data_IF_694129196300
#
_entry.id   IF_694129196300
#
_cell.length_a   1.000
_cell.length_b   1.000
_cell.length_c   1.000
_cell.angle_alpha   90.00
_cell.angle_beta   90.00
_cell.angle_gamma   90.00
#
_symmetry.space_group_name_H-M   'P 1'
#
loop_
_entity.id
_entity.type
_entity.pdbx_description
1 polymer ?
#
# COMPACT_ATOMS: atom_id res chain seq x y z
N UNK A 1 -2.69 0.18 -19.62
CA UNK A 1 -1.85 -1.76 -19.01
C UNK A 1 -1.23 -1.58 -18.25
N UNK A 2 -1.75 -2.07 -16.59
CA UNK A 2 -0.82 -2.14 -15.73
C UNK A 2 0.31 -2.88 -15.46
N UNK A 3 1.83 -2.32 -15.51
CA UNK A 3 3.15 -2.76 -15.40
C UNK A 3 2.70 -3.59 -14.07
N UNK A 4 2.91 -5.41 -13.86
CA UNK A 4 3.64 -5.94 -12.82
C UNK A 4 4.99 -6.73 -12.96
N UNK A 5 5.67 -7.04 -12.29
CA UNK A 5 6.50 -8.32 -12.68
C UNK A 5 6.29 -9.37 -12.08
N UNK A 6 7.21 -10.42 -12.17
CA UNK A 6 6.92 -11.96 -11.35
C UNK A 6 8.29 -11.93 -10.93
N UNK A 7 9.00 -12.29 -10.12
CA UNK A 7 10.34 -12.91 -9.87
C UNK A 7 10.02 -14.01 -9.53
N UNK A 8 9.45 -14.63 -8.60
CA UNK A 8 9.14 -15.95 -8.34
C UNK A 8 7.63 -16.31 -8.43
N UNK A 9 7.15 -18.04 -9.26
CA UNK A 9 6.38 -18.45 -8.88
C UNK A 9 6.10 -20.11 -8.92
N UNK A 10 5.29 -20.68 -8.24
CA UNK A 10 5.18 -21.60 -7.68
C UNK A 10 4.01 -22.40 -7.49
N UNK A 11 3.23 -23.28 -7.85
CA UNK A 11 2.42 -24.13 -8.40
C UNK A 11 2.30 -25.36 -7.60
N UNK A 12 1.34 -25.27 -6.65
CA UNK A 12 0.64 -26.85 -6.23
C UNK A 12 -0.89 -27.16 -6.15
N UNK A 13 -1.12 -28.67 -5.99
CA UNK A 13 -2.65 -28.78 -5.48
C UNK A 13 -3.08 -28.06 -4.65
N UNK A 14 -4.53 -28.27 -4.75
CA UNK A 14 -5.66 -27.20 -3.92
C UNK A 14 -5.34 -27.84 -2.52
N UNK A 15 -5.95 -26.88 -1.92
CA UNK A 15 -6.25 -27.18 -0.43
C UNK A 15 -5.29 -27.19 0.91
N UNK A 16 -3.96 -26.36 0.61
CA UNK A 16 -2.91 -26.01 0.97
C UNK A 16 -3.36 -25.44 2.57
N UNK A 17 -3.16 -26.03 3.80
CA UNK A 17 -3.50 -25.19 5.09
C UNK A 17 -2.84 -24.23 5.18
N UNK A 18 -2.85 -23.39 6.39
CA UNK A 18 -2.12 -22.76 6.65
C UNK A 18 -1.41 -22.64 6.92
N UNK A 19 -0.45 -23.68 7.37
CA UNK A 19 0.64 -23.93 7.98
C UNK A 19 1.66 -24.03 6.59
N UNK A 20 0.88 -24.71 5.26
CA UNK A 20 2.07 -25.05 4.44
C UNK A 20 1.86 -23.66 3.72
N UNK A 21 0.83 -23.34 3.40
CA UNK A 21 1.08 -21.42 3.39
C UNK A 21 2.11 -20.95 3.64
N UNK A 22 2.42 -20.72 4.88
CA UNK A 22 2.75 -19.94 5.73
C UNK A 22 4.54 -20.40 5.59
N UNK A 23 4.84 -21.57 5.20
CA UNK A 23 6.02 -22.26 5.18
C UNK A 23 6.74 -21.95 3.91
N UNK A 24 5.77 -22.32 2.50
CA UNK A 24 6.31 -21.98 1.53
C UNK A 24 6.19 -20.45 1.28
N UNK A 25 5.36 -19.64 1.93
CA UNK A 25 5.78 -17.88 1.65
C UNK A 25 7.12 -17.76 2.58
N UNK A 26 6.76 -18.61 3.28
CA UNK A 26 8.56 -18.13 4.58
C UNK A 26 9.72 -18.69 3.69
N UNK A 27 9.61 -19.93 2.44
CA UNK A 27 10.99 -19.73 1.76
C UNK A 27 10.92 -18.66 0.60
N UNK A 28 9.75 -18.49 -0.08
CA UNK A 28 10.10 -17.00 -0.56
C UNK A 28 10.36 -15.75 0.43
N UNK A 29 10.08 -15.00 1.29
CA UNK A 29 10.21 -14.26 1.77
C UNK A 29 11.98 -14.21 2.14
N UNK A 30 12.43 -15.38 2.90
CA UNK A 30 13.42 -15.47 3.00
C UNK A 30 14.86 -15.98 2.16
N UNK A 31 14.20 -15.73 1.01
CA UNK A 31 15.15 -16.48 -0.19
C UNK A 31 15.69 -18.34 0.50
N UNK A 32 14.96 -18.94 0.63
CA UNK A 32 15.47 -20.46 1.20
C UNK A 32 15.33 -20.74 -0.31
N UNK A 33 15.94 -22.39 -0.10
CA UNK A 33 15.72 -23.49 -1.06
C UNK A 33 14.51 -24.25 -0.54
N UNK A 34 13.54 -24.54 -1.37
CA UNK A 34 12.51 -25.50 -1.43
C UNK A 34 12.45 -26.72 -0.79
N UNK A 35 13.51 -27.76 -1.45
CA UNK A 35 13.67 -28.77 -0.92
C UNK A 35 14.21 -29.18 0.70
N UNK A 36 14.04 -27.95 1.14
CA UNK A 36 14.87 -28.11 2.65
C UNK A 36 13.65 -27.95 3.54
N UNK A 37 13.50 -28.51 4.62
CA UNK A 37 12.54 -28.02 5.69
C UNK A 37 12.58 -26.46 6.36
N UNK A 38 11.77 -25.65 6.67
CA UNK A 38 11.82 -24.31 6.50
C UNK A 38 11.41 -24.33 8.56
N UNK A 39 12.33 -23.63 9.04
CA UNK A 39 12.25 -23.46 10.54
C UNK A 39 11.16 -22.56 10.82
N UNK A 40 10.17 -23.05 11.89
CA UNK A 40 9.06 -22.77 12.08
C UNK A 40 9.32 -20.97 12.00
N UNK A 41 10.25 -20.40 12.53
CA UNK A 41 10.71 -18.75 12.84
C UNK A 41 10.52 -18.28 11.67
N UNK A 42 10.85 -19.05 10.71
CA UNK A 42 10.77 -18.53 9.09
C UNK A 42 9.34 -18.80 8.68
N UNK A 43 8.55 -19.04 9.27
CA UNK A 43 7.27 -19.22 8.57
C UNK A 43 6.59 -17.76 8.44
N UNK A 44 6.27 -16.97 7.38
CA UNK A 44 5.71 -15.93 6.46
C UNK A 44 4.48 -15.91 7.71
N UNK A 45 4.04 -14.83 8.21
CA UNK A 45 2.99 -13.93 8.48
C UNK A 45 2.28 -13.95 7.19
N UNK A 46 0.75 -14.45 7.45
CA UNK A 46 0.02 -14.25 6.37
C UNK A 46 -1.46 -13.28 6.87
N UNK A 47 -1.65 -12.22 5.23
CA UNK A 47 -2.98 -11.94 5.17
C UNK A 47 -4.15 -12.36 4.58
N UNK A 48 -5.41 -12.59 4.98
CA UNK A 48 -6.06 -12.68 3.72
C UNK A 48 -6.91 -11.24 3.62
N UNK A 49 -7.08 -11.56 2.18
CA UNK A 49 -8.28 -10.33 1.50
C UNK A 49 -9.34 -10.15 2.41
N UNK A 50 -9.75 -10.94 3.00
CA UNK A 50 -11.33 -10.94 4.11
C UNK A 50 -10.79 -10.01 5.58
N UNK A 51 -9.49 -9.65 5.79
CA UNK A 51 -8.69 -8.86 6.67
C UNK A 51 -8.74 -7.27 6.46
N UNK A 52 -9.23 -7.39 5.08
CA UNK A 52 -9.06 -5.86 4.80
C UNK A 52 -10.49 -5.58 4.79
N UNK A 53 -10.59 -4.21 5.85
CA UNK A 53 -11.94 -4.19 6.21
C UNK A 53 -12.37 -3.07 4.56
N UNK A 54 -11.50 -2.31 3.77
CA UNK A 54 -12.50 -1.43 2.99
C UNK A 54 -12.08 -0.51 3.03
N UNK A 55 -12.71 0.19 2.13
CA UNK A 55 -13.09 2.23 2.32
C UNK A 55 -13.55 2.43 3.19
N UNK A 56 -13.54 2.14 5.07
CA UNK A 56 -14.16 2.33 5.87
C UNK A 56 -14.01 3.71 6.08
N UNK A 57 -15.37 5.02 6.14
CA UNK A 57 -14.58 6.04 7.06
C UNK A 57 -13.58 5.83 8.05
N UNK A 58 -12.63 6.43 7.99
CA UNK A 58 -11.51 6.45 9.55
C UNK A 58 -12.55 6.86 10.94
N UNK A 59 -12.50 6.11 12.10
CA UNK A 59 -12.93 6.73 13.19
C UNK A 59 -12.40 7.52 13.60
N UNK A 60 -10.74 7.73 13.51
CA UNK A 60 -9.87 8.90 13.84
C UNK A 60 -9.64 10.13 12.84
N UNK A 61 -9.61 11.11 13.30
CA UNK A 61 -8.87 12.51 12.21
C UNK A 61 -7.67 11.60 11.61
N UNK A 62 -7.61 11.90 10.26
CA UNK A 62 -6.68 11.78 8.94
C UNK A 62 -6.12 13.12 8.82
N UNK A 63 -4.86 13.20 9.56
CA UNK A 63 -4.20 14.14 9.38
C UNK A 63 -2.65 13.78 8.26
N UNK A 64 -2.41 15.12 7.34
CA UNK A 64 -1.09 15.32 6.94
C UNK A 64 -0.21 15.69 7.66
N UNK A 65 0.93 15.00 7.99
CA UNK A 65 1.83 15.70 8.81
C UNK A 65 3.44 16.17 7.67
N UNK A 66 3.67 17.33 7.73
CA UNK A 66 5.15 18.05 6.71
C UNK A 66 5.67 18.90 7.66
N UNK A 67 6.32 19.70 6.56
CA UNK A 67 7.24 20.84 6.89
C UNK A 67 6.00 22.25 6.66
N UNK A 68 5.89 23.17 7.98
CA UNK A 68 4.99 24.79 7.98
C UNK A 68 5.10 24.93 6.41
N UNK A 69 6.14 25.10 5.60
CA UNK A 69 6.44 25.58 4.75
C UNK A 69 5.33 25.25 3.09
N UNK A 70 5.40 24.03 3.66
CA UNK A 70 5.12 22.78 2.21
C UNK A 70 3.19 23.37 2.83
N UNK A 71 2.46 23.03 4.00
CA UNK A 71 1.58 23.03 4.40
C UNK A 71 0.92 24.55 4.19
N UNK A 72 2.17 25.63 4.28
CA UNK A 72 1.75 26.53 3.77
C UNK A 72 1.50 26.59 2.20
N UNK A 73 2.26 26.84 1.63
CA UNK A 73 1.95 26.33 0.18
C UNK A 73 0.77 25.83 -0.16
N UNK A 74 0.29 24.33 0.24
CA UNK A 74 -0.81 24.03 0.17
C UNK A 74 -2.12 24.68 0.49
N UNK A 75 -2.29 25.33 1.78
CA UNK A 75 -3.81 26.15 1.62
C UNK A 75 -3.37 27.60 0.70
N UNK A 76 -2.31 27.97 0.31
CA UNK A 76 -2.09 28.83 -0.35
C UNK A 76 -2.38 28.70 -2.11
N UNK A 77 -1.62 27.59 -2.48
CA UNK A 77 -2.12 27.71 -3.63
C UNK A 77 -2.30 26.52 -4.07
N UNK A 78 -2.55 25.74 -3.38
CA UNK A 78 -3.22 23.61 -3.87
C UNK A 78 -2.10 22.85 -3.58
N UNK A 79 -1.11 23.22 -3.60
CA UNK A 79 -0.09 23.06 -4.09
C UNK A 79 0.62 21.35 -3.35
N UNK A 80 0.82 20.42 -3.72
CA UNK A 80 0.72 19.09 -3.00
C UNK A 80 1.58 18.04 -4.09
N UNK A 81 2.30 17.44 -3.10
CA UNK A 81 3.17 16.04 -3.74
C UNK A 81 1.95 14.71 -3.90
N UNK A 82 2.00 13.86 -4.85
CA UNK A 82 1.63 12.88 -4.56
C UNK A 82 3.18 11.55 -5.50
N UNK A 83 3.38 10.72 -4.08
CA UNK A 83 4.77 9.91 -4.12
C UNK A 83 4.05 9.25 -5.11
N UNK A 84 4.81 7.82 -5.64
CA UNK A 84 4.71 6.38 -6.01
C UNK A 84 5.93 5.31 -5.35
N UNK A 85 5.61 4.47 -5.12
CA UNK A 85 6.21 3.20 -4.75
C UNK A 85 7.71 3.34 -4.77
N UNK A 86 8.14 3.54 -5.99
CA UNK A 86 9.47 3.71 -6.30
C UNK A 86 10.00 5.12 -5.99
N UNK A 87 9.46 6.03 -5.68
CA UNK A 87 9.75 7.12 -4.90
C UNK A 87 9.86 6.96 -3.40
N UNK A 88 9.55 6.22 -2.73
CA UNK A 88 9.73 5.73 -0.98
C UNK A 88 10.54 4.52 -1.11
N UNK A 89 11.02 4.07 -2.39
CA UNK A 89 12.04 3.18 -2.57
C UNK A 89 13.74 3.82 -2.21
N UNK A 90 13.42 5.23 -2.64
CA UNK A 90 14.83 5.48 -2.94
C UNK A 90 15.41 6.57 -1.83
N UNK A 91 14.36 6.63 -0.63
CA UNK A 91 14.94 7.23 0.45
C UNK A 91 15.88 6.41 1.52
N UNK A 92 16.47 7.11 2.24
CA UNK A 92 17.51 6.77 3.28
C UNK A 92 16.75 7.09 5.15
N UNK A 93 15.92 7.95 4.84
CA UNK A 93 15.42 7.94 6.36
C UNK A 93 14.54 6.80 6.72
N UNK A 94 14.46 6.10 7.28
CA UNK A 94 14.05 4.84 7.83
C UNK A 94 12.28 4.92 7.89
N UNK A 95 11.91 6.78 8.19
CA UNK A 95 10.67 6.91 8.24
C UNK A 95 9.58 7.14 6.97
N UNK A 96 10.69 7.51 6.00
CA UNK A 96 10.07 8.12 4.24
C UNK A 96 9.97 6.28 3.74
N UNK A 97 11.46 6.20 3.75
CA UNK A 97 11.94 5.17 2.97
C UNK A 97 11.40 3.61 3.40
N UNK A 98 10.72 2.83 2.45
CA UNK A 98 10.42 1.34 2.64
C UNK A 98 10.63 1.05 1.29
N UNK A 99 12.26 0.53 1.57
CA UNK A 99 12.94 -0.48 0.43
C UNK A 99 12.19 -1.96 -0.05
N UNK A 100 10.59 -2.19 0.32
CA UNK A 100 9.83 -3.36 -0.32
C UNK A 100 9.05 -2.87 -0.78
N UNK A 101 8.22 -1.28 -0.63
CA UNK A 101 7.07 -0.58 -1.33
C UNK A 101 6.84 -1.36 -3.31
N UNK A 102 5.57 -1.60 -2.71
CA UNK A 102 5.53 -1.96 -4.37
C UNK A 102 5.43 -3.76 -4.46
N UNK A 103 6.53 -4.11 -3.85
CA UNK A 103 6.18 -5.53 -3.11
C UNK A 103 6.13 -6.28 -2.16
N UNK A 104 5.24 -7.84 -3.35
CA UNK A 104 4.38 -8.58 -2.21
C UNK A 104 4.24 -10.19 -2.45
N UNK A 105 4.37 -10.92 -1.60
CA UNK A 105 4.10 -12.40 -2.09
C UNK A 105 2.54 -12.20 -2.22
N UNK A 106 1.85 -13.21 -3.37
CA UNK A 106 0.03 -13.36 -3.62
C UNK A 106 0.32 -14.99 -3.82
N UNK A 107 -0.90 -15.17 -2.47
CA UNK A 107 -0.94 -16.83 -2.83
C UNK A 107 -2.55 -16.82 -3.39
N UNK A 108 -2.93 -17.39 -4.57
CA UNK A 108 -4.30 -17.62 -4.96
C UNK A 108 -4.63 -19.02 -4.64
N UNK A 109 -5.83 -18.72 -4.55
CA UNK A 109 -6.54 -20.04 -4.44
C UNK A 109 -7.99 -20.59 -5.28
N UNK A 110 -7.77 -21.98 -5.77
CA UNK A 110 -8.81 -22.24 -6.44
C UNK A 110 -9.34 -23.97 -5.77
N UNK A 111 -10.33 -24.24 -6.62
CA UNK A 111 -10.78 -25.79 -6.07
C UNK A 111 -9.75 -26.43 -6.65
N UNK A 112 -9.02 -26.50 -7.71
CA UNK A 112 -7.79 -26.95 -8.88
C UNK A 112 -6.22 -26.55 -8.22
N UNK A 113 -6.06 -25.49 -8.18
CA UNK A 113 -4.43 -25.10 -7.67
C UNK A 113 -4.49 -24.31 -6.37
N UNK A 114 -3.11 -24.41 -5.94
CA UNK A 114 -2.99 -23.03 -4.76
C UNK A 114 -1.86 -22.40 -5.51
N UNK A 115 -1.83 -20.97 -5.88
CA UNK A 115 0.11 -20.41 -6.33
C UNK A 115 0.28 -19.88 -6.02
N UNK A 116 1.80 -19.11 -5.71
CA UNK A 116 2.49 -18.36 -4.71
C UNK A 116 2.93 -17.72 -6.08
N UNK A 117 3.04 -16.40 -5.78
CA UNK A 117 3.73 -15.46 -6.92
C UNK A 117 4.42 -14.45 -6.16
N UNK A 118 5.67 -13.83 -6.26
CA UNK A 118 6.54 -13.40 -5.83
C UNK A 118 6.26 -12.11 -6.86
N UNK A 119 5.79 -11.05 -6.89
CA UNK A 119 5.50 -9.92 -7.16
C UNK A 119 5.98 -8.23 -7.07
N UNK A 120 6.94 -7.77 -7.75
CA UNK A 120 6.45 -6.18 -8.16
C UNK A 120 5.24 -5.82 -8.78
N UNK A 121 4.39 -4.46 -8.18
CA UNK A 121 3.26 -3.83 -8.67
C UNK A 121 3.08 -2.48 -7.95
N UNK A 122 2.25 -1.60 -8.61
CA UNK A 122 2.16 -0.18 -8.45
C UNK A 122 2.25 0.50 -9.00
N UNK A 123 3.38 0.45 -10.21
CA UNK A 123 3.98 1.12 -11.11
C UNK A 123 3.12 2.29 -11.80
N UNK A 124 1.49 2.37 -11.46
CA UNK A 124 0.63 2.83 -12.43
C UNK A 124 0.19 3.66 -10.62
N UNK A 125 0.47 3.92 -9.44
CA UNK A 125 -0.16 4.45 -8.46
C UNK A 125 0.52 5.45 -8.02
N UNK A 126 -0.23 6.37 -7.97
CA UNK A 126 0.43 7.98 -6.98
C UNK A 126 -0.29 7.72 -5.37
N UNK A 127 0.83 7.72 -4.43
CA UNK A 127 0.29 7.46 -3.23
C UNK A 127 0.51 8.70 -2.53
N UNK A 128 -0.58 8.81 -1.67
CA UNK A 128 -0.23 9.98 -0.82
C UNK A 128 -1.00 9.18 0.69
N UNK A 129 0.10 9.53 1.71
CA UNK A 129 0.25 8.93 2.99
C UNK A 129 -0.30 10.05 3.97
N UNK A 130 -1.23 9.71 4.68
CA UNK A 130 -1.24 10.49 6.32
C UNK A 130 -1.54 9.51 7.34
N UNK A 131 -1.27 9.64 8.25
CA UNK A 131 -1.60 9.09 9.93
C UNK A 131 -2.87 9.10 10.29
N UNK A 132 -3.69 8.11 10.81
CA UNK A 132 -4.76 8.00 11.05
C UNK A 132 -4.71 8.07 12.77
N UNK A 133 -5.40 8.92 13.69
CA UNK A 133 -5.45 9.89 14.74
C UNK A 133 -5.03 10.82 14.99
N UNK A 134 -4.59 11.22 16.45
CA UNK A 134 -4.37 12.92 16.95
C UNK A 134 -2.90 12.67 16.30
N UNK A 135 -2.62 13.93 16.20
CA UNK A 135 -1.36 14.58 16.02
C UNK A 135 -0.17 13.62 17.15
N UNK A 136 0.60 13.04 17.00
CA UNK A 136 1.93 12.94 17.74
C UNK A 136 2.97 13.54 17.31
N UNK A 137 3.27 14.42 18.46
CA UNK A 137 5.11 15.14 18.34
C UNK A 137 6.06 14.29 18.31
N UNK A 138 6.13 12.88 18.72
CA UNK A 138 6.86 12.40 18.49
C UNK A 138 7.39 11.57 16.93
N UNK A 139 6.14 11.15 16.79
CA UNK A 139 6.15 10.53 15.48
C UNK A 139 6.09 11.83 14.33
N UNK A 140 5.85 13.21 13.97
CA UNK A 140 6.17 14.54 13.60
C UNK A 140 7.72 14.69 13.61
N UNK A 141 8.39 14.68 14.93
CA UNK A 141 10.00 14.53 14.95
C UNK A 141 10.35 13.87 13.90
N UNK A 142 10.15 12.36 14.28
CA UNK A 142 10.82 11.30 13.64
C UNK A 142 10.69 11.36 12.11
N UNK A 143 9.80 12.15 11.63
CA UNK A 143 9.93 12.20 10.12
C UNK A 143 10.17 13.77 9.25
N UNK A 144 11.11 14.06 10.58
CA UNK A 144 11.51 15.69 10.30
C UNK A 144 10.72 16.31 9.79
N UNK A 145 9.27 16.63 10.49
CA UNK A 145 8.11 17.64 10.00
C UNK A 145 7.87 18.17 11.50
N UNK A 146 7.26 19.57 11.29
CA UNK A 146 6.96 20.39 12.41
C UNK A 146 5.38 20.84 12.39
N UNK A 147 4.71 20.68 11.33
CA UNK A 147 3.13 20.92 11.56
C UNK A 147 2.31 19.93 10.90
N UNK A 148 1.36 19.95 10.92
CA UNK A 148 -0.10 18.97 10.38
C UNK A 148 -1.36 19.94 9.87
N UNK A 149 -2.09 19.37 8.66
CA UNK A 149 -3.28 19.88 8.43
C UNK A 149 -4.08 18.14 8.70
N UNK A 150 -5.42 18.63 8.96
CA UNK A 150 -6.43 17.31 8.80
C UNK A 150 -7.53 17.59 7.40
N UNK A 151 -7.61 16.30 6.94
CA UNK A 151 -8.62 16.27 6.02
C UNK A 151 -10.21 15.73 6.73
N UNK A 152 -10.59 16.56 7.09
CA UNK A 152 -11.83 16.64 6.97
C UNK A 152 -13.24 16.00 6.60
N UNK A 153 -13.09 16.24 5.14
CA UNK A 153 -13.94 15.82 4.61
C UNK A 153 -13.17 14.61 3.26
N UNK A 154 -12.65 13.21 3.83
CA UNK A 154 -12.04 12.06 3.04
C UNK A 154 -12.50 12.29 1.46
N UNK A 155 -13.81 12.01 1.62
CA UNK A 155 -14.41 11.51 -0.13
C UNK A 155 -14.21 12.89 -1.25
N UNK A 156 -14.48 14.33 -0.62
CA UNK A 156 -14.09 15.30 -1.13
C UNK A 156 -12.97 15.69 -1.59
N UNK A 157 -11.65 15.28 -0.22
CA UNK A 157 -10.35 15.63 -1.05
C UNK A 157 -10.01 14.54 -1.68
N UNK A 158 -10.79 13.30 -2.00
CA UNK A 158 -9.89 12.27 -2.50
C UNK A 158 -10.24 12.12 -3.98
N UNK A 159 -11.65 12.97 -4.23
CA UNK A 159 -12.28 13.41 -5.76
C UNK A 159 -11.56 14.18 -6.09
N UNK A 160 -11.57 15.85 -5.83
CA UNK A 160 -10.77 16.61 -6.07
C UNK A 160 -9.15 16.23 -6.59
N UNK A 161 -8.66 15.51 -5.73
CA UNK A 161 -7.55 15.24 -6.88
C UNK A 161 -7.42 14.30 -7.73
N UNK A 162 -8.45 13.07 -7.41
CA UNK A 162 -8.55 12.12 -8.67
C UNK A 162 -8.93 13.38 -9.98
N UNK A 163 -9.49 14.51 -9.91
CA UNK A 163 -10.08 15.40 -11.15
C UNK A 163 -8.40 16.14 -11.23
N UNK A 164 -7.67 16.48 -10.20
CA UNK A 164 -6.67 17.45 -10.66
C UNK A 164 -5.74 16.37 -11.82
N UNK A 165 -5.63 15.08 -11.51
CA UNK A 165 -4.66 14.32 -12.12
C UNK A 165 -5.15 13.32 -12.78
N UNK A 166 -6.83 13.02 -13.40
CA UNK A 166 -7.51 12.24 -14.44
C UNK A 166 -7.50 11.03 -13.99
N UNK A 167 -7.36 10.63 -12.36
CA UNK A 167 -7.11 9.12 -12.30
C UNK A 167 -8.73 8.67 -12.09
N UNK A 168 -8.70 7.33 -12.69
CA UNK A 168 -9.84 6.45 -12.93
C UNK A 168 -10.62 6.09 -11.74
N UNK A 169 -9.78 5.51 -10.41
CA UNK A 169 -9.99 5.11 -9.46
C UNK A 169 -8.93 5.17 -8.67
N UNK A 170 -9.45 5.23 -7.27
CA UNK A 170 -9.23 5.54 -5.97
C UNK A 170 -9.51 4.45 -5.32
N UNK A 171 -8.38 4.29 -4.21
CA UNK A 171 -8.56 3.52 -3.60
C UNK A 171 -8.13 3.99 -2.14
N UNK A 172 -8.57 3.92 -0.79
CA UNK A 172 -8.01 4.15 0.55
C UNK A 172 -8.29 3.54 1.50
N UNK A 173 -7.46 3.19 2.35
CA UNK A 173 -8.31 2.84 3.88
C UNK A 173 -6.85 2.58 4.48
N UNK A 174 -6.59 2.01 5.58
CA UNK A 174 -5.43 2.24 6.70
C UNK A 174 -4.90 1.09 6.61
N UNK A 175 -3.30 0.84 6.70
CA UNK A 175 -2.53 0.26 6.49
C UNK A 175 -2.92 -1.40 7.92
N UNK A 176 -2.69 -2.47 6.99
CA UNK A 176 -2.52 -3.48 7.66
C UNK A 176 -1.19 -3.55 8.45
N UNK A 177 -0.27 -3.62 9.71
CA UNK A 177 0.56 -4.61 9.98
C UNK A 177 1.14 -5.52 10.28
N UNK A 178 2.18 -6.25 9.43
CA UNK A 178 1.88 -7.92 9.65
C UNK A 178 4.02 -8.00 9.57
N UNK A 179 3.88 -8.83 9.89
CA UNK A 179 5.70 -9.71 9.54
C UNK A 179 5.93 -9.20 8.21
N UNK A 180 5.15 -9.74 7.56
CA UNK A 180 5.62 -10.47 6.29
C UNK A 180 4.25 -10.02 5.16
N UNK A 181 5.15 -9.10 4.18
CA UNK A 181 3.96 -8.57 3.10
C UNK A 181 3.40 -9.93 2.23
N UNK A 182 2.75 -11.03 3.08
CA UNK A 182 1.91 -12.21 2.54
C UNK A 182 0.31 -11.32 2.00
N UNK A 183 -0.40 -11.82 0.97
CA UNK A 183 -1.69 -11.58 0.87
C UNK A 183 -2.26 -13.12 -0.02
N UNK A 184 -3.53 -13.58 0.64
CA UNK A 184 -3.91 -14.61 0.42
C UNK A 184 -5.23 -14.59 0.16
N UNK A 185 -5.47 -14.52 -1.56
CA UNK A 185 -6.97 -14.53 -2.29
C UNK A 185 -7.27 -15.61 -2.75
N UNK A 186 -8.86 -15.65 -3.12
CA UNK A 186 -9.54 -16.44 -3.92
C UNK A 186 -9.81 -16.38 -5.06
N UNK A 187 -9.68 -17.37 -5.94
CA UNK A 187 -9.41 -17.02 -7.66
C UNK A 187 -11.10 -17.73 -8.12
N UNK A 188 -11.38 -17.24 -9.00
CA UNK A 188 -12.31 -17.97 -9.58
C UNK A 188 -11.61 -19.32 -10.82
N UNK A 189 -12.24 -20.57 -10.58
CA UNK A 189 -12.20 -21.37 -11.08
C UNK A 189 -11.23 -21.85 -12.71
N UNK A 190 -11.84 -20.63 -13.21
CA UNK A 190 -11.42 -20.79 -14.70
C UNK A 190 -9.85 -19.91 -14.55
N UNK A 191 -9.64 -19.44 -13.70
CA UNK A 191 -7.77 -19.05 -13.43
C UNK A 191 -6.92 -19.90 -14.22
N UNK A 192 -6.57 -19.51 -14.73
CA UNK A 192 -5.10 -20.36 -15.62
C UNK A 192 -3.85 -20.14 -14.69
N UNK A 193 -3.77 -20.72 -13.96
CA UNK A 193 -2.28 -20.22 -12.73
C UNK A 193 -1.38 -20.59 -13.99
N UNK A 194 -1.27 -21.50 -15.22
CA UNK A 194 -0.79 -21.61 -16.12
C UNK A 194 -0.04 -20.50 -16.88
N UNK A 195 -1.02 -19.81 -17.23
CA UNK A 195 -0.39 -18.84 -17.67
C UNK A 195 -0.17 -16.96 -17.43
N UNK A 196 1.09 -16.29 -17.36
CA UNK A 196 1.31 -15.34 -16.71
C UNK A 196 1.06 -14.05 -17.61
N UNK A 197 -0.45 -13.55 -17.16
CA UNK A 197 -1.22 -13.50 -18.19
C UNK A 197 -1.77 -11.62 -17.18
N UNK A 198 -2.21 -10.58 -17.77
CA UNK A 198 -2.75 -9.47 -16.85
C UNK A 198 -3.49 -10.08 -15.86
N UNK A 199 -4.35 -11.12 -15.96
CA UNK A 199 -4.93 -11.61 -14.53
C UNK A 199 -4.27 -12.19 -13.60
N UNK A 200 -2.80 -12.21 -13.44
CA UNK A 200 -1.87 -12.22 -12.46
C UNK A 200 -2.02 -10.80 -11.20
N UNK A 201 -2.57 -10.43 -11.83
CA UNK A 201 -2.79 -8.57 -11.29
C UNK A 201 -4.36 -8.94 -10.52
N UNK A 202 -4.88 -9.61 -11.21
CA UNK A 202 -6.38 -10.06 -10.16
C UNK A 202 -6.37 -10.90 -9.26
N UNK A 203 -5.13 -12.06 -9.33
CA UNK A 203 -4.96 -12.42 -8.08
C UNK A 203 -4.41 -11.62 -7.03
N UNK A 204 -4.15 -10.23 -7.07
CA UNK A 204 -3.43 -9.25 -6.31
C UNK A 204 -4.41 -7.99 -6.80
N UNK A 205 -5.34 -7.94 -5.59
CA UNK A 205 -6.26 -7.41 -5.49
C UNK A 205 -5.77 -5.68 -4.59
N UNK A 206 -6.18 -4.94 -4.66
CA UNK A 206 -5.68 -3.37 -4.04
C UNK A 206 -5.26 -3.36 -2.54
N UNK A 207 -6.03 -4.57 -2.08
CA UNK A 207 -5.39 -4.81 -0.55
C UNK A 207 -3.88 -4.84 -0.13
N UNK A 208 -2.98 -5.41 -1.47
CA UNK A 208 -1.51 -5.27 -0.82
C UNK A 208 -1.06 -4.66 -0.71
N UNK A 209 -1.67 -3.31 -1.32
CA UNK A 209 -0.97 -2.07 -1.41
C UNK A 209 -1.28 -1.64 0.04
N UNK A 210 -1.67 -2.23 1.41
CA UNK A 210 -2.10 -1.25 2.40
C UNK A 210 -1.46 -2.29 3.44
N UNK A 211 -0.70 -3.44 2.70
CA UNK A 211 -0.08 -4.32 3.69
C UNK A 211 1.93 -3.37 4.04
N UNK A 212 1.73 -3.39 5.23
CA UNK A 212 3.25 -2.81 6.16
C UNK A 212 3.56 -3.63 6.99
N UNK A 213 5.03 -3.35 7.02
CA UNK A 213 5.71 -4.55 7.74
C UNK A 213 5.88 -3.82 8.97
N UNK A 214 5.50 -4.56 10.43
CA UNK A 214 5.23 -4.22 11.81
C UNK A 214 5.98 -3.42 12.21
N UNK A 215 7.49 -3.08 11.65
CA UNK A 215 8.36 -1.51 12.22
C UNK A 215 7.92 -0.69 11.56
N UNK A 216 7.40 -0.22 10.73
CA UNK A 216 5.91 0.72 10.35
C UNK A 216 5.01 1.25 11.49
N UNK A 217 4.86 -0.10 12.12
CA UNK A 217 3.59 0.08 12.96
C UNK A 217 3.41 1.50 14.02
N UNK A 218 3.87 1.97 13.98
CA UNK A 218 4.50 3.42 14.91
C UNK A 218 3.75 4.40 13.85
N UNK A 219 3.58 4.72 12.20
CA UNK A 219 3.09 5.66 11.78
C UNK A 219 1.47 5.66 11.34
N UNK A 220 0.71 4.43 11.90
CA UNK A 220 -0.80 4.35 11.96
C UNK A 220 -1.06 4.97 10.18
N UNK A 221 -0.37 4.19 9.26
CA UNK A 221 -0.88 5.02 8.00
C UNK A 221 -1.96 5.00 7.68
N UNK A 222 -2.61 5.70 7.28
CA UNK A 222 -3.58 6.25 6.26
C UNK A 222 -3.36 6.16 4.82
N UNK A 223 -3.26 5.31 3.81
CA UNK A 223 -3.24 5.69 2.00
C UNK A 223 -4.05 6.38 1.62
N UNK A 224 -4.08 6.72 0.78
CA UNK A 224 -4.86 7.29 -0.32
C UNK A 224 -3.87 6.86 -2.05
N UNK A 225 -4.30 5.86 -2.91
CA UNK A 225 -3.93 5.75 -3.86
C UNK A 225 -4.50 5.75 -5.15
N UNK A 226 -3.87 6.59 -5.81
CA UNK A 226 -4.64 6.48 -7.05
C UNK A 226 -4.03 5.71 -8.34
N UNK A 227 -5.08 4.89 -9.21
CA UNK A 227 -5.00 4.37 -10.39
C UNK A 227 -4.96 5.57 -11.13
N UNK A 228 -3.53 4.93 -12.36
CA UNK A 228 -3.54 5.75 -13.46
C UNK A 228 -3.39 5.13 -14.67
N UNK A 229 -4.01 5.20 -15.98
CA UNK A 229 -3.37 4.53 -17.27
C UNK A 229 -2.24 4.82 -18.00
N UNK A 230 -1.07 4.72 -17.32
CA UNK A 230 0.26 4.87 -17.28
C UNK A 230 1.01 4.62 -16.68
N UNK A 231 2.20 4.02 -16.78
CA UNK A 231 3.37 3.34 -16.03
C UNK A 231 4.04 4.96 -15.49
N UNK A 232 4.61 5.20 -14.07
CA UNK A 232 4.76 6.12 -13.62
C UNK A 232 6.08 5.63 -12.34
N UNK A 233 7.70 6.76 -12.29
CA UNK A 233 8.62 6.02 -11.82
C UNK A 233 8.38 7.55 -10.85
N UNK A 234 8.52 8.38 -11.17
CA UNK A 234 8.96 9.79 -10.38
C UNK A 234 7.02 10.06 -9.63
N UNK A 235 7.62 10.99 -8.46
CA UNK A 235 6.14 11.91 -8.16
C UNK A 235 5.80 13.28 -8.80
N UNK A 236 4.79 13.27 -8.65
CA UNK A 236 3.64 14.48 -9.35
C UNK A 236 3.98 15.49 -8.07
N UNK A 237 4.21 16.56 -8.79
CA UNK A 237 3.64 17.76 -7.63
C UNK A 237 2.40 18.52 -8.71
N UNK A 238 1.05 18.88 -8.00
CA UNK A 238 -0.17 19.40 -9.09
C UNK A 238 -0.58 20.72 -7.55
N UNK A 239 -1.31 21.61 -8.43
CA UNK A 239 -1.49 22.37 -7.64
C UNK A 239 -3.52 21.99 -7.78
N UNK A 240 -3.90 21.45 -6.93
CA UNK A 240 -5.24 21.33 -6.32
C UNK A 240 -5.70 22.16 -5.33
N UNK A 241 -5.94 23.21 -5.54
CA UNK A 241 -6.84 24.60 -4.88
C UNK A 241 -7.85 24.09 -3.93
N UNK A 242 -9.17 23.20 -4.88
CA UNK A 242 -9.98 22.77 -4.52
C UNK A 242 -9.95 21.47 -3.15
N UNK A 243 -9.09 20.86 -3.10
CA UNK A 243 -8.48 20.23 -2.14
C UNK A 243 -8.37 20.23 -0.67
N UNK A 244 -8.17 21.91 -0.64
CA UNK A 244 -7.79 22.77 0.47
C UNK A 244 -9.47 22.86 1.28
N UNK A 245 -10.30 22.92 0.15
CA UNK A 245 -11.81 22.95 0.89
C UNK A 245 -12.51 21.69 1.64
N UNK A 246 -11.41 20.75 1.88
CA UNK A 246 -12.08 19.45 2.57
C UNK A 246 -10.50 19.17 3.64
N UNK A 247 -10.04 20.27 4.18
CA UNK A 247 -8.96 20.40 4.59
C UNK A 247 -8.84 21.50 5.67
N UNK A 248 -8.45 21.01 6.95
CA UNK A 248 -7.92 22.07 8.28
C UNK A 248 -7.19 22.02 8.66
N UNK A 249 -6.18 23.52 8.66
CA UNK A 249 -5.02 23.45 9.43
C UNK A 249 -5.13 23.23 11.00
N UNK A 250 -4.65 22.97 11.83
CA UNK A 250 -3.96 23.57 12.69
C UNK A 250 -4.83 24.53 13.43
N UNK A 251 -5.61 24.40 14.38
CA UNK A 251 -5.91 25.89 14.50
C UNK A 251 -4.95 26.28 15.80
N UNK A 252 -4.01 26.74 15.75
CA UNK A 252 -3.14 27.73 16.50
C UNK A 252 -4.20 28.03 17.56
N UNK A 253 -4.38 27.74 18.73
CA UNK A 253 -4.81 28.35 20.18
C UNK A 253 -3.35 28.95 20.28
#
# INVERSE_FOLDING_TARGET
MTSAYITSYLLYPPNLNDQHIRAISGVLVNGLFIDQPVPYDKFADITYESEFDGEHIPRHRVIKMSKTEYINSFFETGKLQLGTFKYYNQFDNPEIGDKSEGSFIIVGQNEKHTAFAEIGSGFNNYVFCCFDGEPDPEVIERFGYDDYFEIVDINGFSEAISNAINARTIYKSRCIYKKDKVLVGQTPEDFDFSTVSVRLNELANESKYFIKTNEYKHQNEYRFIWDIDADIEEPIIIDCLEATKFCKRKNTD
#
